data_IF_830267964931
#
_entry.id   IF_830267964931
#
_cell.length_a   1.000
_cell.length_b   1.000
_cell.length_c   1.000
_cell.angle_alpha   90.00
_cell.angle_beta   90.00
_cell.angle_gamma   90.00
#
_symmetry.space_group_name_H-M   'P 1'
#
loop_
_entity.id
_entity.type
_entity.pdbx_description
1 polymer ?
#
# COMPACT_ATOMS: atom_id res chain seq x y z
N UNK A 1 8.79 -0.98 -11.36
CA UNK A 1 7.26 -1.57 -11.84
C UNK A 1 6.67 -2.19 -10.50
N UNK A 2 5.59 -2.05 -10.02
CA UNK A 2 4.97 -3.27 -9.29
C UNK A 2 4.61 -4.24 -10.22
N UNK A 3 4.86 -5.92 -9.31
CA UNK A 3 4.76 -6.64 -9.86
C UNK A 3 2.79 -6.90 -10.05
N UNK A 4 2.27 -7.89 -10.56
CA UNK A 4 0.73 -8.33 -10.52
C UNK A 4 0.20 -8.05 -9.09
N UNK A 5 1.00 -9.66 -8.63
CA UNK A 5 0.54 -9.64 -6.85
C UNK A 5 1.03 -8.51 -5.93
N UNK A 6 1.39 -7.19 -6.15
CA UNK A 6 2.13 -6.35 -5.42
C UNK A 6 0.64 -5.43 -5.96
N UNK A 7 0.08 -5.40 -6.79
CA UNK A 7 -1.05 -4.29 -7.94
C UNK A 7 -2.54 -5.16 -7.28
N UNK A 8 -2.17 -6.46 -6.86
CA UNK A 8 -3.69 -7.03 -6.12
C UNK A 8 -3.79 -6.46 -4.88
N UNK A 9 -2.61 -6.57 -3.98
CA UNK A 9 -2.56 -6.37 -3.23
C UNK A 9 -3.18 -4.50 -2.65
N UNK A 10 -2.63 -4.12 -3.28
CA UNK A 10 -2.59 -2.65 -3.38
C UNK A 10 -3.84 -2.29 -3.24
N UNK A 11 -4.62 -2.86 -4.43
CA UNK A 11 -6.22 -2.89 -4.68
C UNK A 11 -7.08 -3.01 -3.65
N UNK A 12 -6.55 -4.28 -2.71
CA UNK A 12 -7.45 -4.43 -1.65
C UNK A 12 -7.46 -3.85 -0.16
N UNK A 13 -5.69 -2.87 -0.10
CA UNK A 13 -5.32 -2.35 1.08
C UNK A 13 -6.11 -0.90 0.43
N UNK A 14 -6.31 -0.31 -0.57
CA UNK A 14 -6.92 1.13 -0.88
C UNK A 14 -8.07 0.68 -0.91
N UNK A 15 -9.04 -0.31 -1.34
CA UNK A 15 -10.39 -0.07 -0.86
C UNK A 15 -10.37 -0.57 0.18
N UNK A 16 -9.87 -1.25 1.35
CA UNK A 16 -10.17 -1.32 2.51
C UNK A 16 -10.12 0.25 3.37
N UNK A 17 -8.75 0.68 2.99
CA UNK A 17 -8.71 2.38 3.73
C UNK A 17 -9.26 3.21 2.80
N UNK A 18 -9.99 3.57 1.88
CA UNK A 18 -10.65 4.62 1.37
C UNK A 18 -12.00 4.27 1.35
N UNK A 19 -12.46 3.09 1.01
CA UNK A 19 -13.81 2.68 1.41
C UNK A 19 -14.93 2.52 2.66
N UNK A 20 -13.92 1.20 3.15
CA UNK A 20 -14.05 0.67 4.35
C UNK A 20 -13.77 1.74 5.64
N UNK A 21 -12.88 1.94 5.84
CA UNK A 21 -12.27 2.52 6.97
C UNK A 21 -12.17 4.16 6.49
N UNK A 22 -12.98 4.96 5.30
CA UNK A 22 -12.73 6.24 5.16
C UNK A 22 -11.59 7.06 5.41
N UNK A 23 -10.34 6.21 5.48
CA UNK A 23 -8.98 6.99 5.64
C UNK A 23 -7.97 7.85 4.29
N UNK A 24 -7.81 8.82 4.57
CA UNK A 24 -6.99 9.44 3.38
C UNK A 24 -5.46 8.29 2.87
N UNK A 25 -5.12 8.93 1.79
CA UNK A 25 -3.99 7.54 1.15
C UNK A 25 -3.10 8.96 0.73
N UNK A 26 -1.82 9.01 1.47
CA UNK A 26 -0.91 10.36 1.02
C UNK A 26 0.00 10.04 -0.12
N UNK A 27 0.37 8.64 0.50
CA UNK A 27 1.56 8.27 -0.15
C UNK A 27 1.63 6.37 -0.86
N UNK A 28 2.04 6.86 -2.35
CA UNK A 28 2.08 5.10 -2.82
C UNK A 28 3.40 5.10 -3.65
N UNK A 29 4.42 4.80 -3.13
CA UNK A 29 5.65 4.23 -3.90
C UNK A 29 6.30 3.01 -3.50
N UNK A 30 7.19 2.65 -4.96
CA UNK A 30 7.88 1.50 -4.64
C UNK A 30 9.59 2.01 -4.41
N UNK A 31 10.06 1.50 -3.16
CA UNK A 31 11.37 1.49 -3.20
C UNK A 31 12.45 0.74 -4.30
N UNK A 32 13.42 1.13 -5.22
CA UNK A 32 14.30 1.04 -5.76
C UNK A 32 15.15 0.16 -5.50
N UNK A 33 15.41 0.13 -4.26
CA UNK A 33 16.60 -1.28 -3.65
C UNK A 33 16.08 -2.27 -3.47
N UNK A 34 14.15 -2.14 -2.63
CA UNK A 34 13.96 -3.92 -2.07
C UNK A 34 12.91 -3.97 -3.10
N UNK A 35 12.47 -2.88 -3.98
CA UNK A 35 10.93 -3.09 -4.70
C UNK A 35 9.98 -3.27 -4.03
N UNK A 36 9.86 -2.98 -2.89
CA UNK A 36 8.50 -3.05 -2.17
C UNK A 36 7.62 -2.08 -2.27
N UNK A 37 6.44 -2.06 -2.26
CA UNK A 37 5.60 -1.47 -2.60
C UNK A 37 5.10 -0.40 -0.87
N UNK A 38 5.69 1.14 -0.92
CA UNK A 38 5.00 1.25 0.63
C UNK A 38 3.65 1.78 -0.20
N UNK A 39 2.55 2.30 1.28
CA UNK A 39 1.28 2.76 1.47
C UNK A 39 1.52 3.66 2.32
N UNK A 40 1.70 5.55 2.73
CA UNK A 40 1.45 5.99 3.62
C UNK A 40 -0.01 6.29 3.72
N UNK A 41 -0.85 6.27 4.77
CA UNK A 41 -2.13 6.72 4.81
C UNK A 41 -2.78 6.89 6.39
N UNK A 42 -3.76 7.29 6.82
CA UNK A 42 -4.53 7.64 8.00
C UNK A 42 -4.50 9.19 8.06
N UNK A 43 -5.71 9.73 8.47
CA UNK A 43 -5.52 11.41 9.11
C UNK A 43 -4.55 12.54 9.53
N UNK A 44 -3.30 10.71 10.46
CA UNK A 44 -2.16 11.72 11.31
C UNK A 44 -0.92 11.04 10.24
N UNK A 45 -1.42 10.31 9.29
CA UNK A 45 -0.37 9.64 8.59
C UNK A 45 0.40 8.65 9.60
N UNK A 46 -0.14 7.76 10.45
CA UNK A 46 -0.38 7.05 11.40
C UNK A 46 -0.29 5.16 10.89
N UNK A 47 -0.92 4.97 9.57
CA UNK A 47 -0.95 3.66 9.10
C UNK A 47 0.01 3.93 7.70
N UNK A 48 0.91 2.76 7.86
CA UNK A 48 2.01 2.37 7.48
C UNK A 48 2.04 1.31 6.79
N UNK A 49 2.25 0.58 5.57
CA UNK A 49 1.78 -0.57 4.92
C UNK A 49 3.37 -0.62 3.70
N UNK A 50 3.48 -2.11 3.72
CA UNK A 50 4.61 -2.69 2.81
C UNK A 50 4.09 -3.82 2.25
N UNK A 51 3.77 -3.95 1.29
CA UNK A 51 3.54 -4.83 0.13
C UNK A 51 5.20 -5.43 -1.01
N UNK A 52 5.29 -6.62 0.05
CA UNK A 52 6.31 -6.95 -1.04
C UNK A 52 6.36 -7.74 -2.37
N UNK A 53 7.78 -8.28 -3.19
CA UNK A 53 6.87 -8.88 -4.44
C UNK A 53 6.20 -9.47 -4.79
N UNK A 54 6.32 -10.51 -3.84
CA UNK A 54 5.37 -11.75 -3.82
C UNK A 54 3.51 -10.91 -3.83
N UNK A 55 3.79 -10.01 -3.13
CA UNK A 55 2.31 -9.63 -2.34
C UNK A 55 1.69 -10.05 -0.89
N UNK A 56 2.44 -10.22 -0.07
CA UNK A 56 1.99 -10.23 1.26
C UNK A 56 2.24 -8.84 1.99
N UNK A 57 1.23 -8.19 2.65
CA UNK A 57 1.04 -6.93 3.13
C UNK A 57 1.90 -7.14 4.64
N UNK A 58 2.81 -5.96 4.68
CA UNK A 58 2.99 -6.27 5.93
C UNK A 58 2.84 -4.73 7.15
#
# INVERSE_FOLDING_TARGET
MPTAAQLESLYRVSYQLTYIMLQPIHLVCIDQRTLNVYVLAGYGEDLEFEIVPNGEVF
#
